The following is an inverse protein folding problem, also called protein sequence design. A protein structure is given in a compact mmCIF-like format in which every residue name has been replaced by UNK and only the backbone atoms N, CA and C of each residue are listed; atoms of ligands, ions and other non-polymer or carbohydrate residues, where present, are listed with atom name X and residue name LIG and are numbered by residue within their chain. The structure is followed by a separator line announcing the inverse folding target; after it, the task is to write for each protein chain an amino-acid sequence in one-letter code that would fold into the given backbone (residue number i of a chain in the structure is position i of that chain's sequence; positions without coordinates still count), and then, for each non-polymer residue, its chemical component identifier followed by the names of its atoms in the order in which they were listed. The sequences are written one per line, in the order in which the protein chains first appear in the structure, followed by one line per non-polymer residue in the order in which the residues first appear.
data_IF_728405946654
#
_entry.id   IF_728405946654
#
_cell.length_a   1.000
_cell.length_b   1.000
_cell.length_c   1.000
_cell.angle_alpha   90.00
_cell.angle_beta   90.00
_cell.angle_gamma   90.00
#
_symmetry.space_group_name_H-M   'P 1'
#
loop_
_entity.id
_entity.type
_entity.pdbx_description
1 polymer ?
#
# COMPACT_ATOMS: atom_id res chain seq x y z
N UNK A 1 17.47 -13.39 -14.68
CA UNK A 1 16.63 -13.11 -13.81
C UNK A 1 15.60 -12.16 -13.90
N UNK A 2 13.96 -12.65 -13.52
CA UNK A 2 13.22 -11.92 -14.13
C UNK A 2 12.56 -10.70 -12.75
N UNK A 3 12.87 -9.48 -13.29
CA UNK A 3 12.59 -8.55 -11.72
C UNK A 3 10.29 -8.59 -12.06
N UNK A 4 10.41 -8.52 -10.45
CA UNK A 4 9.01 -8.60 -10.28
C UNK A 4 8.80 -7.25 -10.10
N UNK A 5 9.24 -6.28 -9.93
CA UNK A 5 8.84 -4.80 -9.69
C UNK A 5 10.00 -3.77 -10.99
N UNK A 6 9.66 -3.01 -11.23
CA UNK A 6 9.82 -2.13 -12.34
C UNK A 6 10.32 -0.30 -11.79
N UNK A 7 10.77 0.44 -12.23
CA UNK A 7 10.83 2.05 -11.86
C UNK A 7 9.75 2.30 -11.96
N UNK A 8 8.99 2.09 -12.99
CA UNK A 8 7.14 2.10 -13.13
C UNK A 8 6.26 2.35 -11.76
N UNK A 9 6.79 1.02 -11.16
CA UNK A 9 5.72 0.65 -9.95
C UNK A 9 6.10 1.42 -9.34
N UNK A 10 7.35 2.15 -8.89
CA UNK A 10 7.56 3.30 -7.71
C UNK A 10 6.81 4.99 -8.11
N UNK A 11 7.03 5.20 -9.23
CA UNK A 11 6.14 6.32 -9.91
C UNK A 11 4.99 6.40 -9.68
N UNK A 12 3.99 4.61 -10.38
CA UNK A 12 2.66 5.07 -9.85
C UNK A 12 2.09 4.87 -8.62
N UNK A 13 3.26 4.27 -8.11
CA UNK A 13 2.36 3.95 -6.66
C UNK A 13 2.46 5.87 -5.63
N UNK A 14 3.81 6.31 -6.11
CA UNK A 14 3.81 7.89 -5.85
C UNK A 14 2.51 8.86 -6.24
N UNK A 15 2.00 8.59 -7.71
CA UNK A 15 1.10 8.99 -8.70
C UNK A 15 -0.53 8.48 -7.72
N UNK A 16 -0.32 7.27 -7.46
CA UNK A 16 -1.77 6.95 -6.62
C UNK A 16 -1.97 7.69 -5.54
N UNK A 17 -0.94 7.76 -4.52
CA UNK A 17 -0.64 8.34 -3.45
C UNK A 17 -1.21 10.13 -3.40
N UNK A 18 -0.69 10.46 -3.89
CA UNK A 18 -0.83 11.71 -4.97
C UNK A 18 -2.33 12.25 -5.22
N UNK A 19 -3.02 10.96 -5.82
CA UNK A 19 -4.39 11.32 -6.65
C UNK A 19 -4.98 11.42 -5.63
N UNK A 20 -4.69 10.24 -4.71
CA UNK A 20 -5.99 10.15 -3.38
C UNK A 20 -6.04 11.25 -3.16
N UNK A 21 -4.88 12.00 -2.33
CA UNK A 21 -4.71 12.60 -1.44
C UNK A 21 -5.49 14.06 -2.44
N UNK A 22 -5.37 14.56 -3.37
CA UNK A 22 -5.74 15.44 -3.99
C UNK A 22 -7.41 15.81 -3.70
N UNK A 23 -8.12 13.85 -4.29
CA UNK A 23 -9.38 14.20 -4.56
C UNK A 23 -10.21 14.44 -2.76
N UNK A 24 -9.22 13.64 -1.96
CA UNK A 24 -9.41 14.11 -0.80
C UNK A 24 -9.85 15.23 -0.47
N UNK A 25 -8.64 16.16 -0.56
CA UNK A 25 -9.25 17.58 -0.10
C UNK A 25 -10.18 18.59 -1.37
N UNK A 26 -10.20 18.17 -2.66
CA UNK A 26 -11.05 18.68 -3.42
C UNK A 26 -12.38 18.43 -2.91
N UNK A 27 -12.78 16.80 -2.35
CA UNK A 27 -14.36 17.08 -1.92
C UNK A 27 -14.62 17.60 -0.32
N UNK A 28 -12.96 17.38 0.38
CA UNK A 28 -13.42 18.45 1.77
C UNK A 28 -13.76 20.06 1.57
N UNK A 29 -13.04 20.52 0.28
CA UNK A 29 -13.05 22.44 -0.49
C UNK A 29 -14.52 22.29 -0.60
N UNK A 30 -15.23 21.37 -1.10
CA UNK A 30 -16.43 21.24 -1.59
C UNK A 30 -17.64 21.21 -0.62
N UNK A 31 -17.56 20.60 0.36
CA UNK A 31 -17.70 20.12 1.90
C UNK A 31 -18.28 21.94 2.82
N UNK A 32 -16.95 22.19 3.05
CA UNK A 32 -16.50 23.69 3.52
C UNK A 32 -17.49 24.74 2.56
N UNK A 33 -17.00 24.53 1.48
CA UNK A 33 -17.99 25.62 0.58
C UNK A 33 -19.65 25.12 0.79
N UNK A 34 -19.89 24.29 1.01
CA UNK A 34 -21.33 23.52 0.87
C UNK A 34 -21.70 24.89 2.49
N UNK A 35 -20.91 24.12 3.45
CA UNK A 35 -20.90 24.56 5.18
C UNK A 35 -21.40 26.18 4.78
N UNK A 36 -20.65 26.52 4.57
CA UNK A 36 -20.21 27.79 4.20
C UNK A 36 -21.64 28.53 3.51
N UNK A 37 -22.04 28.27 2.58
CA UNK A 37 -23.38 28.99 1.92
C UNK A 37 -24.47 28.63 2.78
N UNK A 38 -24.91 27.16 3.18
CA UNK A 38 -26.01 27.55 4.20
C UNK A 38 -25.66 28.06 6.11
N UNK A 39 -25.03 28.54 5.93
CA UNK A 39 -24.17 29.17 7.65
C UNK A 39 -24.92 30.50 6.87
N UNK A 40 -23.97 31.21 6.28
CA UNK A 40 -24.66 32.35 5.26
C UNK A 40 -26.01 33.23 4.84
N UNK A 41 -26.47 31.76 4.10
CA UNK A 41 -28.09 31.53 4.84
C UNK A 41 -28.78 31.99 5.81
N UNK A 42 -28.20 30.96 6.43
CA UNK A 42 -29.01 30.88 8.06
C UNK A 42 -28.50 32.64 8.86
N UNK A 43 -27.46 33.36 8.38
CA UNK A 43 -26.98 34.22 9.14
C UNK A 43 -28.23 35.66 8.28
N UNK A 44 -28.26 35.48 7.25
CA UNK A 44 -29.28 36.36 6.53
C UNK A 44 -30.46 36.66 7.10
N UNK A 45 -31.12 35.51 7.66
CA UNK A 45 -32.57 35.41 8.40
C UNK A 45 -32.92 36.66 9.56
N UNK A 46 -33.88 37.30 9.39
CA UNK A 46 -34.41 38.21 10.06
C UNK A 46 -34.73 37.71 11.70
N UNK A 47 -34.34 38.54 12.54
CA UNK A 47 -34.37 38.14 14.07
C UNK A 47 -35.85 37.98 14.49
N UNK A 48 -36.73 38.27 13.87
CA UNK A 48 -38.10 38.36 14.09
C UNK A 48 -38.55 36.69 14.39
N UNK A 49 -38.69 36.09 15.42
CA UNK A 49 -39.39 35.23 16.21
C UNK A 49 -40.97 34.74 15.77
N UNK A 50 -41.06 34.55 14.06
CA UNK A 50 -42.80 33.99 13.74
C UNK A 50 -42.29 32.11 13.48
N UNK A 51 -43.39 31.30 13.39
CA UNK A 51 -43.19 30.06 13.66
C UNK A 51 -42.38 29.22 12.58
N UNK A 52 -43.04 29.73 11.38
CA UNK A 52 -42.71 29.55 10.27
C UNK A 52 -40.84 29.96 9.85
N UNK A 53 -40.42 31.39 10.71
CA UNK A 53 -39.23 31.49 10.29
C UNK A 53 -38.07 30.53 10.89
N UNK A 54 -38.66 29.84 12.65
CA UNK A 54 -38.28 29.49 13.15
C UNK A 54 -37.58 27.93 12.91
N UNK A 55 -39.04 27.25 12.06
CA UNK A 55 -38.30 26.12 11.36
C UNK A 55 -37.47 25.91 10.52
N UNK A 56 -37.38 27.38 9.67
CA UNK A 56 -36.36 27.15 8.62
C UNK A 56 -34.81 27.75 9.04
N UNK A 57 -35.08 27.89 10.31
CA UNK A 57 -33.95 28.03 11.51
C UNK A 57 -33.59 26.88 11.63
N UNK A 58 -33.93 25.84 12.37
CA UNK A 58 -33.77 24.67 12.62
C UNK A 58 -33.16 23.56 11.36
N UNK A 59 -34.12 24.33 10.20
CA UNK A 59 -33.72 23.30 9.29
C UNK A 59 -32.20 23.63 8.84
N UNK A 60 -31.64 24.99 8.69
CA UNK A 60 -30.69 25.36 8.37
C UNK A 60 -29.91 24.95 9.22
N UNK A 61 -29.67 24.85 10.80
CA UNK A 61 -28.65 24.04 11.50
C UNK A 61 -28.83 23.17 11.26
N UNK A 62 -29.64 22.03 10.57
CA UNK A 62 -29.42 20.72 10.89
C UNK A 62 -28.99 20.43 9.42
N UNK A 63 -28.94 20.93 8.26
CA UNK A 63 -28.17 20.74 7.10
C UNK A 63 -27.26 21.13 7.42
N UNK A 64 -26.68 22.47 8.16
CA UNK A 64 -25.59 22.38 8.56
C UNK A 64 -24.27 21.12 9.28
N UNK A 65 -25.20 20.56 10.17
CA UNK A 65 -24.60 19.35 10.85
C UNK A 65 -24.88 18.53 10.34
N UNK A 66 -25.72 18.10 9.56
CA UNK A 66 -25.51 16.80 8.72
C UNK A 66 -24.78 16.76 7.16
N UNK A 67 -24.44 17.59 7.08
CA UNK A 67 -23.07 18.06 6.09
C UNK A 67 -22.01 17.65 6.75
N UNK A 68 -21.57 18.28 7.81
CA UNK A 68 -20.65 18.02 8.67
C UNK A 68 -20.48 16.64 8.84
N UNK A 69 -21.27 16.04 9.78
CA UNK A 69 -21.46 14.90 9.67
C UNK A 69 -21.03 13.58 9.02
N UNK A 70 -21.36 13.90 7.70
CA UNK A 70 -21.37 13.36 5.97
C UNK A 70 -19.64 13.35 6.07
N UNK A 71 -18.95 14.96 6.10
CA UNK A 71 -17.81 15.11 6.25
C UNK A 71 -16.62 14.10 6.93
N UNK A 72 -16.75 14.16 8.28
CA UNK A 72 -16.18 13.50 9.15
C UNK A 72 -16.46 12.17 8.71
N UNK A 73 -17.27 11.52 8.52
CA UNK A 73 -17.50 10.06 8.26
C UNK A 73 -16.84 9.52 6.89
N UNK A 74 -16.82 10.33 6.41
CA UNK A 74 -16.39 10.40 4.55
C UNK A 74 -14.41 10.31 4.89
N UNK A 75 -14.29 11.40 5.99
CA UNK A 75 -13.22 11.47 6.10
C UNK A 75 -12.51 10.34 7.04
N UNK A 76 -12.61 9.75 7.85
CA UNK A 76 -12.39 8.17 8.72
C UNK A 76 -12.77 7.43 7.37
N UNK A 77 -13.39 7.33 6.94
CA UNK A 77 -13.37 6.16 5.91
C UNK A 77 -12.17 5.91 4.66
N UNK A 78 -12.56 7.24 3.81
CA UNK A 78 -11.36 7.69 2.62
C UNK A 78 -10.00 7.62 3.24
N UNK A 79 -9.62 8.11 4.59
CA UNK A 79 -8.39 8.11 5.12
C UNK A 79 -7.49 6.87 5.66
N UNK A 80 -8.83 6.17 6.09
CA UNK A 80 -8.46 5.10 7.29
C UNK A 80 -8.47 3.80 5.75
N UNK A 81 -8.89 4.04 4.98
CA UNK A 81 -8.48 2.61 3.97
C UNK A 81 -8.02 3.06 2.45
N UNK A 82 -8.95 3.12 1.63
CA UNK A 82 -7.71 3.60 0.55
C UNK A 82 -6.79 4.48 0.35
N UNK A 83 -6.69 5.83 1.38
CA UNK A 83 -5.60 6.71 1.66
C UNK A 83 -4.62 5.81 2.35
N UNK A 84 -4.60 4.95 3.62
CA UNK A 84 -4.02 4.48 4.19
C UNK A 84 -3.13 3.44 3.28
N UNK A 85 -3.88 2.34 2.39
CA UNK A 85 -3.27 1.38 1.66
C UNK A 85 -2.42 2.11 0.50
N UNK A 86 -2.72 3.19 -0.11
CA UNK A 86 -1.85 3.73 -0.72
C UNK A 86 -0.81 4.29 -0.41
N UNK A 87 -0.61 4.39 1.07
CA UNK A 87 0.81 5.05 1.50
C UNK A 87 1.79 3.94 2.07
N UNK A 88 1.51 3.05 2.42
CA UNK A 88 1.80 1.70 2.91
C UNK A 88 2.09 1.41 1.60
N UNK A 89 1.78 1.09 0.44
CA UNK A 89 2.22 0.44 -0.98
C UNK A 89 3.32 1.70 -1.29
N UNK A 90 2.69 2.80 -1.55
CA UNK A 90 4.14 3.37 -1.55
C UNK A 90 4.91 3.58 -1.07
N UNK A 91 5.11 3.23 0.37
CA UNK A 91 6.35 2.58 1.97
C UNK A 91 7.23 1.83 1.28
N UNK A 92 6.61 0.67 0.98
CA UNK A 92 7.03 -0.29 0.52
C UNK A 92 7.62 -0.11 -0.90
N UNK A 93 7.47 0.22 -1.46
CA UNK A 93 8.34 0.49 -3.49
C UNK A 93 8.87 1.70 -2.69
N UNK A 94 9.56 2.55 -1.66
CA UNK A 94 10.40 3.27 -1.42
C UNK A 94 11.69 2.43 -0.28
N UNK A 95 11.08 1.76 0.41
CA UNK A 95 11.61 0.60 1.05
C UNK A 95 12.67 -0.62 0.19
N UNK A 96 11.58 -1.21 -0.59
CA UNK A 96 12.67 -1.46 -1.61
C UNK A 96 13.03 -1.15 -2.78
N UNK A 97 13.21 0.36 -2.95
CA UNK A 97 14.23 1.29 -3.48
C UNK A 97 15.58 1.62 -2.97
N UNK A 98 15.82 1.86 -1.61
CA UNK A 98 16.53 2.03 -0.78
C UNK A 98 17.39 0.85 0.30
N UNK A 99 16.52 -0.14 0.89
CA UNK A 99 16.47 -1.22 1.12
C UNK A 99 17.45 -2.04 1.23
N UNK A 100 18.14 -2.65 1.89
CA UNK A 100 18.94 -3.77 1.38
C UNK A 100 18.43 -4.95 0.68
N UNK A 101 18.91 -5.63 0.05
CA UNK A 101 18.60 -6.68 -0.99
C UNK A 101 19.32 -7.96 -0.57
N UNK A 102 18.68 -9.02 -0.36
CA UNK A 102 19.47 -10.05 -0.06
C UNK A 102 19.01 -11.03 -1.06
N UNK A 103 20.04 -11.48 -1.79
CA UNK A 103 20.38 -13.01 -2.65
C UNK A 103 20.36 -14.08 -1.67
N UNK A 104 19.19 -14.53 -2.10
CA UNK A 104 19.53 -16.54 -1.43
C UNK A 104 18.81 -17.30 -2.70
N UNK A 105 19.48 -18.45 -2.44
CA UNK A 105 19.40 -19.85 -2.81
C UNK A 105 18.39 -20.50 -2.19
N UNK A 106 17.36 -21.02 -2.36
CA UNK A 106 17.03 -22.22 -2.20
C UNK A 106 15.78 -23.00 -2.91
N UNK A 107 15.19 -24.78 -2.38
CA UNK A 107 14.61 -24.92 -2.67
C UNK A 107 13.19 -24.64 -3.15
N UNK A 108 12.67 -24.66 -3.83
CA UNK A 108 10.83 -24.36 -3.87
C UNK A 108 10.08 -25.51 -3.81
N UNK A 109 8.97 -25.28 -2.59
CA UNK A 109 7.96 -26.27 -2.52
C UNK A 109 7.19 -25.83 -2.78
N UNK A 110 6.37 -24.73 -2.71
CA UNK A 110 4.91 -24.53 -3.07
C UNK A 110 4.34 -23.58 -3.18
N UNK A 111 3.70 -23.05 -4.01
CA UNK A 111 2.85 -21.72 -4.17
C UNK A 111 1.31 -21.66 -3.11
N UNK A 112 1.49 -20.69 -1.73
CA UNK A 112 0.48 -21.30 -1.10
C UNK A 112 -0.91 -20.71 -1.64
N UNK A 113 -1.81 -21.01 -1.76
CA UNK A 113 -3.19 -20.24 -1.33
C UNK A 113 -3.91 -19.43 -0.82
N UNK A 114 -3.40 -19.23 0.04
CA UNK A 114 -3.47 -18.08 1.57
C UNK A 114 -2.92 -17.02 0.91
N UNK A 115 -3.67 -15.72 1.31
CA UNK A 115 -3.16 -13.64 0.85
C UNK A 115 -2.29 -13.73 2.69
N UNK A 116 -1.76 -12.96 2.37
CA UNK A 116 -0.69 -12.53 3.83
C UNK A 116 -1.14 -11.42 3.42
N UNK A 117 -1.87 -10.59 5.03
CA UNK A 117 -2.14 -9.11 4.58
C UNK A 117 -0.39 -8.20 5.72
N UNK A 118 0.18 -7.96 5.05
CA UNK A 118 1.22 -7.42 5.77
C UNK A 118 1.30 -5.61 5.39
N UNK A 119 1.27 -4.84 6.56
CA UNK A 119 0.69 -3.31 6.23
C UNK A 119 0.04 -2.50 5.47
N UNK A 120 -1.24 -3.40 5.54
CA UNK A 120 -2.36 -2.96 4.96
C UNK A 120 -1.64 -3.16 3.06
N UNK A 121 -1.29 -4.19 2.55
CA UNK A 121 -0.56 -4.54 1.38
C UNK A 121 -1.11 -5.99 1.01
N UNK A 122 -1.10 -6.90 0.81
CA UNK A 122 -1.67 -7.85 0.61
C UNK A 122 -0.90 -8.63 -0.32
N UNK A 123 -0.35 -9.99 -0.02
CA UNK A 123 0.57 -10.20 -0.86
C UNK A 123 0.03 -12.27 -1.07
N UNK A 124 0.14 -12.80 -2.30
CA UNK A 124 0.54 -14.29 -1.72
C UNK A 124 1.67 -14.66 -1.59
N UNK A 125 1.88 -15.85 -0.74
CA UNK A 125 3.24 -16.78 -0.11
C UNK A 125 3.82 -17.58 -0.80
N UNK A 126 5.06 -17.38 -1.74
CA UNK A 126 5.46 -18.90 -2.02
C UNK A 126 6.58 -19.02 -0.83
N UNK A 127 6.35 -20.52 -0.79
CA UNK A 127 7.24 -21.44 0.36
C UNK A 127 8.54 -21.79 -0.16
N UNK A 128 9.44 -21.83 0.41
CA UNK A 128 10.98 -22.46 -0.07
C UNK A 128 11.61 -22.84 1.13
N UNK A 129 12.61 -23.86 0.67
CA UNK A 129 13.55 -24.48 1.99
C UNK A 129 14.45 -23.49 2.12
N UNK A 130 15.00 -23.02 3.12
CA UNK A 130 16.54 -22.53 3.18
C UNK A 130 17.11 -23.61 4.35
N UNK A 131 18.51 -23.10 3.99
CA UNK A 131 19.49 -23.96 5.49
C UNK A 131 19.68 -23.09 6.24
N UNK A 132 19.50 -23.46 7.55
CA UNK A 132 19.36 -22.44 8.79
C UNK A 132 20.88 -22.79 9.44
N UNK A 133 22.00 -21.98 9.06
CA UNK A 133 23.44 -22.02 10.03
C UNK A 133 23.31 -22.13 11.73
N UNK A 134 22.23 -21.64 12.21
CA UNK A 134 22.01 -21.77 13.44
C UNK A 134 21.50 -22.88 14.02
N UNK A 135 20.22 -23.42 12.82
CA UNK A 135 19.67 -24.96 13.70
C UNK A 135 20.33 -26.30 12.89
N UNK A 136 21.40 -26.14 11.78
CA UNK A 136 22.29 -27.07 11.00
C UNK A 136 20.88 -27.78 10.06
N UNK A 137 19.56 -27.13 10.22
CA UNK A 137 18.59 -27.78 9.33
C UNK A 137 17.99 -27.10 8.13
N UNK A 138 17.12 -27.90 7.30
CA UNK A 138 16.51 -27.00 6.14
C UNK A 138 14.98 -26.89 6.99
N UNK A 139 15.19 -24.62 6.82
CA UNK A 139 13.70 -24.63 7.48
C UNK A 139 13.09 -23.83 6.26
N UNK A 140 11.65 -24.21 6.21
CA UNK A 140 10.27 -23.38 5.76
C UNK A 140 10.77 -21.82 5.91
N UNK A 141 10.84 -21.12 5.29
CA UNK A 141 10.84 -19.63 4.89
C UNK A 141 9.37 -19.43 3.76
N UNK A 142 8.80 -18.45 4.18
CA UNK A 142 7.69 -17.96 3.59
C UNK A 142 8.21 -16.62 2.60
N UNK A 143 8.27 -16.21 1.31
CA UNK A 143 8.70 -15.38 0.71
C UNK A 143 7.63 -14.64 0.01
N UNK A 144 6.98 -13.39 0.31
CA UNK A 144 6.04 -12.75 0.04
C UNK A 144 6.29 -12.23 -1.38
N UNK A 145 4.83 -12.52 -2.10
CA UNK A 145 5.18 -11.90 -3.79
C UNK A 145 3.20 -11.02 -3.74
N UNK A 146 3.81 -9.73 -3.99
CA UNK A 146 2.91 -8.65 -4.49
C UNK A 146 1.43 -9.37 -5.18
N UNK A 147 0.24 -9.49 -4.36
CA UNK A 147 -0.56 -9.54 -5.18
C UNK A 147 -1.19 -9.40 -6.60
N UNK A 148 -0.46 -8.13 -6.89
CA UNK A 148 -1.07 -7.35 -8.51
C UNK A 148 0.41 -7.81 -9.38
N UNK A 149 1.44 -8.57 -8.96
CA UNK A 149 2.57 -9.04 -9.96
C UNK A 149 1.69 -10.55 -9.89
N UNK A 150 2.41 -10.93 -11.48
CA UNK A 150 2.33 -12.63 -11.60
C UNK A 150 2.94 -12.97 -10.62
N UNK A 151 2.64 -14.80 -10.30
CA UNK A 151 3.08 -15.70 -9.13
C UNK A 151 4.43 -16.48 -10.45
N UNK A 152 5.52 -16.62 -9.84
CA UNK A 152 6.81 -17.78 -10.19
C UNK A 152 6.19 -18.37 -10.61
N UNK A 153 6.44 -19.52 -11.83
CA UNK A 153 5.51 -20.80 -12.03
C UNK A 153 6.97 -21.97 -11.91
N UNK A 154 7.19 -22.37 -10.96
CA UNK A 154 8.39 -23.44 -10.45
C UNK A 154 7.79 -24.92 -9.97
N UNK A 155 8.29 -25.48 -10.38
CA UNK A 155 7.92 -26.98 -9.80
C UNK A 155 8.44 -27.05 -8.20
N UNK A 156 7.77 -28.12 -7.78
CA UNK A 156 8.38 -28.36 -6.40
C UNK A 156 9.67 -29.49 -6.56
N UNK A 157 10.83 -28.86 -5.73
CA UNK A 157 12.10 -29.28 -5.90
C UNK A 157 13.60 -28.30 -6.69
N UNK A 158 12.47 -27.36 -7.41
CA UNK A 158 13.42 -26.64 -8.38
C UNK A 158 14.05 -25.77 -7.51
N UNK A 159 15.50 -25.87 -7.88
CA UNK A 159 16.55 -24.92 -7.14
C UNK A 159 16.43 -23.73 -7.88
N UNK A 160 15.97 -22.41 -6.43
CA UNK A 160 15.88 -21.10 -7.51
C UNK A 160 17.07 -20.35 -6.40
N UNK A 161 17.48 -19.22 -7.08
CA UNK A 161 17.93 -17.89 -7.13
C UNK A 161 16.77 -16.61 -6.61
N UNK A 162 16.68 -16.43 -5.50
CA UNK A 162 15.97 -15.21 -5.37
C UNK A 162 16.44 -13.89 -4.59
N UNK A 163 16.04 -12.53 -5.11
CA UNK A 163 16.25 -11.29 -4.44
C UNK A 163 15.20 -11.20 -3.55
N UNK A 164 15.08 -10.80 -2.05
CA UNK A 164 14.41 -10.04 -1.14
C UNK A 164 14.80 -9.46 -0.41
N UNK A 165 13.54 -8.11 0.04
CA UNK A 165 13.87 -7.07 0.74
C UNK A 165 12.59 -7.55 1.63
N UNK A 166 13.10 -7.81 3.39
CA UNK A 166 11.83 -7.61 4.39
C UNK A 166 10.82 -8.85 3.60
N UNK A 167 11.61 -10.11 3.00
CA UNK A 167 10.81 -11.38 2.86
C UNK A 167 9.94 -11.22 1.17
N UNK A 168 9.92 -10.01 1.00
CA UNK A 168 9.22 -9.34 -0.36
C UNK A 168 9.83 -9.80 -1.23
N UNK A 169 9.29 -10.50 -2.67
CA UNK A 169 10.40 -11.07 -3.65
C UNK A 169 10.48 -9.83 -4.33
N UNK A 170 12.03 -9.36 -4.99
CA UNK A 170 11.73 -8.43 -5.58
C UNK A 170 12.42 -9.01 -7.20
N UNK A 171 13.18 -10.34 -7.31
CA UNK A 171 13.52 -10.86 -7.94
C UNK A 171 13.75 -12.55 -8.16
N UNK A 172 13.63 -13.20 -9.25
CA UNK A 172 13.79 -14.44 -9.18
C UNK A 172 14.18 -15.02 -10.69
N UNK A 173 14.75 -16.28 -10.34
CA UNK A 173 15.94 -17.35 -11.41
C UNK A 173 15.53 -18.49 -11.14
N UNK A 174 15.40 -19.26 -12.05
CA UNK A 174 16.21 -20.84 -11.78
C UNK A 174 17.48 -20.90 -11.90
N UNK A 175 18.52 -21.41 -10.62
CA UNK A 175 19.95 -22.11 -11.15
C UNK A 175 20.36 -21.67 -12.24
N UNK A 176 19.89 -22.64 -13.65
CA UNK A 176 20.05 -22.75 -14.73
C UNK A 176 20.74 -21.63 -14.95
N UNK A 177 20.25 -20.59 -14.92
CA UNK A 177 20.30 -19.37 -15.55
C UNK A 177 21.48 -18.52 -14.61
N UNK A 178 22.45 -18.74 -14.30
CA UNK A 178 23.67 -18.41 -13.87
C UNK A 178 24.33 -17.04 -14.64
N UNK A 179 24.26 -16.50 -15.61
CA UNK A 179 24.83 -15.54 -16.34
C UNK A 179 24.21 -14.26 -16.55
N UNK A 180 23.34 -13.68 -15.22
CA UNK A 180 22.66 -12.60 -15.07
C UNK A 180 22.49 -12.18 -13.49
N UNK A 181 23.49 -12.99 -13.06
CA UNK A 181 23.86 -12.51 -11.40
C UNK A 181 24.94 -11.68 -11.41
N UNK A 182 26.13 -11.03 -12.47
CA UNK A 182 26.87 -10.29 -11.77
C UNK A 182 26.66 -8.22 -11.18
N UNK A 183 25.20 -7.93 -11.49
CA UNK A 183 24.75 -6.59 -11.37
C UNK A 183 23.83 -6.56 -9.84
N UNK A 184 24.31 -7.53 -8.73
CA UNK A 184 23.47 -7.38 -7.27
C UNK A 184 24.42 -7.47 -6.35
N UNK A 185 25.91 -7.47 -6.77
CA UNK A 185 26.84 -6.96 -5.90
C UNK A 185 26.17 -5.87 -4.55
N UNK A 186 26.20 -6.27 -4.01
CA UNK A 186 26.24 -5.42 -2.55
C UNK A 186 27.62 -4.65 -2.53
N UNK A 187 27.61 -3.38 -2.35
CA UNK A 187 29.08 -2.32 -2.60
C UNK A 187 29.24 -2.68 -1.58
N UNK A 188 30.67 -3.31 -1.44
CA UNK A 188 31.54 -3.29 -0.36
C UNK A 188 31.75 -2.63 0.76
N UNK A 189 31.21 -2.53 1.74
CA UNK A 189 31.41 -1.21 3.21
C UNK A 189 32.92 -1.39 2.59
N UNK A 190 33.31 0.30 2.56
CA UNK A 190 34.74 0.03 2.58
C UNK A 190 35.69 0.24 3.63
N UNK A 191 36.42 -0.21 4.12
CA UNK A 191 36.79 -0.32 5.46
C UNK A 191 37.38 0.79 5.23
N UNK A 192 36.87 1.50 6.66
CA UNK A 192 38.06 2.78 7.05
C UNK A 192 37.12 2.80 8.87
#
# INVERSE_FOLDING_TARGET
MTNVYTENDYDNALKLKKKLLYIYFVVLAVGIVACAVVFILFLRMPYISTPELESKKNLYQFLVCLISAIEVIFSFIYLGIPYKRAKYYFKLMDDIKTGRKMLSESTFLQNETYINEVGNVDFHVMAVLEWSDKTQEYMRRNVLVDKEKPMPDFKNGDIIKYVTHANVLLAYGLKSDDDVFEDFETPREGSK
#
